data_IF_620102853638
#
_entry.id   IF_620102853638
#
_cell.length_a   1.000
_cell.length_b   1.000
_cell.length_c   1.000
_cell.angle_alpha   90.00
_cell.angle_beta   90.00
_cell.angle_gamma   90.00
#
_symmetry.space_group_name_H-M   'P 1'
#
loop_
_entity.id
_entity.type
_entity.pdbx_description
1 polymer ?
#
# COMPACT_ATOMS: atom_id res chain seq x y z
N UNK A 1 6.24 0.08 21.10
CA UNK A 1 4.87 0.29 20.70
C UNK A 1 4.94 -0.01 18.92
N UNK A 2 4.58 -1.21 18.26
CA UNK A 2 4.65 -1.78 17.35
C UNK A 2 3.73 -0.51 16.63
N UNK A 3 3.52 -0.11 15.25
CA UNK A 3 2.58 0.85 14.57
C UNK A 3 2.01 -0.27 14.14
N UNK A 4 0.37 0.18 14.04
CA UNK A 4 -0.67 -0.74 13.65
C UNK A 4 -0.08 -0.66 11.89
N UNK A 5 0.07 -0.26 11.11
CA UNK A 5 0.70 -0.23 9.87
C UNK A 5 1.10 -1.03 9.82
N UNK A 6 2.64 -1.00 10.55
CA UNK A 6 3.62 -1.58 10.54
C UNK A 6 3.09 -3.24 10.72
N UNK A 7 2.14 -3.51 11.54
CA UNK A 7 1.84 -4.82 12.06
C UNK A 7 0.94 -5.25 11.12
N UNK A 8 0.30 -4.49 10.32
CA UNK A 8 -0.79 -5.07 9.60
C UNK A 8 -0.56 -5.64 8.33
N UNK A 9 1.18 -4.91 8.09
CA UNK A 9 2.04 -5.03 6.84
C UNK A 9 2.52 -6.46 6.80
N UNK A 10 3.30 -6.45 8.43
CA UNK A 10 3.84 -7.93 8.60
C UNK A 10 2.51 -9.35 8.09
N UNK A 11 0.81 -8.94 8.86
CA UNK A 11 0.18 -10.32 8.67
C UNK A 11 0.00 -10.06 7.26
N UNK A 12 -0.03 -9.40 6.55
CA UNK A 12 -0.68 -9.12 5.34
C UNK A 12 1.02 -10.54 4.22
N UNK A 13 2.06 -10.38 5.07
CA UNK A 13 3.27 -11.08 4.50
C UNK A 13 3.46 -12.31 5.25
N UNK A 14 2.69 -12.95 6.42
CA UNK A 14 2.24 -13.96 6.80
C UNK A 14 1.25 -14.84 6.13
N UNK A 15 0.09 -14.23 5.84
CA UNK A 15 -1.07 -15.02 4.97
C UNK A 15 -0.21 -15.27 3.29
N UNK A 16 0.46 -14.49 3.05
CA UNK A 16 1.06 -14.90 1.61
C UNK A 16 2.01 -15.98 1.59
N UNK A 17 2.87 -15.91 2.82
CA UNK A 17 3.91 -17.21 3.16
C UNK A 17 3.26 -18.64 3.78
N UNK A 18 1.70 -18.53 3.96
CA UNK A 18 0.69 -19.33 4.91
C UNK A 18 -0.13 -19.99 3.24
N UNK A 19 -0.31 -18.93 2.13
CA UNK A 19 -1.00 -19.32 0.96
C UNK A 19 -2.53 -19.24 1.53
N UNK A 20 -2.22 -17.78 1.91
CA UNK A 20 -3.95 -17.29 2.20
C UNK A 20 -5.36 -17.76 3.06
N UNK A 21 -4.44 -18.33 3.85
CA UNK A 21 -5.79 -19.47 4.79
C UNK A 21 -6.35 -18.18 5.66
N UNK A 22 -6.68 -17.16 5.70
CA UNK A 22 -7.28 -16.27 6.82
C UNK A 22 -6.62 -16.90 7.95
N UNK A 23 -5.42 -17.95 8.46
CA UNK A 23 -4.69 -18.12 9.86
C UNK A 23 -3.87 -17.34 10.22
N UNK A 24 -3.60 -15.89 9.41
CA UNK A 24 -2.27 -15.43 10.16
C UNK A 24 -2.36 -14.97 11.16
N UNK A 25 -3.38 -14.84 11.71
CA UNK A 25 -3.87 -14.05 13.09
C UNK A 25 -4.73 -14.50 13.83
N UNK A 26 -4.91 -14.86 15.24
CA UNK A 26 -5.90 -15.70 16.36
C UNK A 26 -7.13 -15.20 15.98
N UNK A 27 -8.33 -15.92 15.28
CA UNK A 27 -9.95 -15.24 15.15
C UNK A 27 -9.84 -14.59 13.51
N UNK A 28 -8.68 -14.71 12.83
CA UNK A 28 -8.90 -14.79 11.43
C UNK A 28 -8.72 -12.51 11.20
N UNK A 29 -8.66 -12.45 9.70
CA UNK A 29 -8.54 -11.38 9.23
C UNK A 29 -9.90 -9.90 9.58
N UNK A 30 -10.79 -10.77 9.65
CA UNK A 30 -11.82 -9.80 9.96
C UNK A 30 -12.14 -9.12 11.57
N UNK A 31 -11.92 -10.39 12.16
CA UNK A 31 -11.67 -9.63 13.41
C UNK A 31 -10.26 -8.58 14.40
N UNK A 32 -9.39 -8.65 13.19
CA UNK A 32 -8.30 -8.22 13.48
C UNK A 32 -8.24 -6.70 12.61
N UNK A 33 -9.24 -6.94 11.62
CA UNK A 33 -9.52 -5.47 10.86
C UNK A 33 -10.32 -4.98 12.18
N UNK A 34 -11.26 -5.17 13.09
CA UNK A 34 -12.16 -4.56 13.88
C UNK A 34 -10.61 -4.23 15.09
N UNK A 35 -9.84 -4.59 15.25
CA UNK A 35 -9.06 -4.05 16.31
C UNK A 35 -8.36 -2.94 15.73
N UNK A 36 -7.61 -3.18 14.50
CA UNK A 36 -7.02 -2.35 13.62
C UNK A 36 -7.85 -0.98 13.77
N UNK A 37 -9.10 -1.09 12.79
CA UNK A 37 -9.73 0.42 12.66
C UNK A 37 -9.78 1.23 13.97
N UNK A 38 -9.96 0.29 15.01
CA UNK A 38 -9.46 0.96 16.70
C UNK A 38 -8.59 1.87 16.57
N UNK A 39 -7.68 1.15 16.83
CA UNK A 39 -6.10 1.83 16.90
C UNK A 39 -5.73 2.90 15.68
N UNK A 40 -6.62 2.79 14.91
CA UNK A 40 -6.00 3.71 13.50
C UNK A 40 -7.21 4.95 13.71
N UNK A 41 -8.52 5.03 14.19
CA UNK A 41 -9.10 5.93 14.36
C UNK A 41 -8.35 6.65 15.37
N UNK A 42 -8.07 6.19 16.83
CA UNK A 42 -7.48 6.70 17.50
C UNK A 42 -5.91 7.78 17.38
N UNK A 43 -5.57 7.08 16.42
CA UNK A 43 -4.24 7.88 15.65
C UNK A 43 -4.34 8.83 14.49
N UNK A 44 -6.03 8.69 14.07
CA UNK A 44 -6.04 9.17 12.54
C UNK A 44 -6.44 11.15 13.10
N UNK A 45 -6.09 12.07 12.59
CA UNK A 45 -6.30 13.85 12.70
C UNK A 45 -6.87 14.01 10.96
N UNK A 46 -7.68 13.45 10.96
CA UNK A 46 -8.53 14.21 9.33
C UNK A 46 -9.49 12.94 8.69
N UNK A 47 -10.39 13.73 8.17
CA UNK A 47 -11.13 12.31 7.67
C UNK A 47 -11.33 11.93 6.39
N UNK A 48 -10.13 12.34 5.56
CA UNK A 48 -9.64 11.75 4.45
C UNK A 48 -9.06 10.25 4.69
N UNK A 49 -8.02 10.24 5.93
CA UNK A 49 -7.26 9.06 7.10
C UNK A 49 -8.22 8.60 7.10
N UNK A 50 -9.76 9.06 7.95
CA UNK A 50 -10.57 8.24 8.47
C UNK A 50 -11.13 7.26 7.25
N UNK A 51 -11.30 8.20 6.25
CA UNK A 51 -12.23 7.06 5.28
C UNK A 51 -11.42 5.91 4.30
N UNK A 52 -10.17 6.12 4.37
CA UNK A 52 -9.08 5.31 3.50
C UNK A 52 -8.70 4.20 5.03
N UNK A 53 -8.97 4.58 6.25
CA UNK A 53 -8.85 3.48 6.96
C UNK A 53 -9.96 2.82 7.24
N UNK A 54 -11.30 3.21 6.69
CA UNK A 54 -12.45 2.23 7.13
C UNK A 54 -12.42 1.79 5.42
N UNK A 55 -12.02 2.39 4.57
CA UNK A 55 -12.14 1.52 3.31
C UNK A 55 -10.98 -0.18 3.41
N UNK A 56 -9.95 0.04 4.16
CA UNK A 56 -8.93 -1.34 4.06
C UNK A 56 -9.48 -1.79 5.54
N UNK A 57 -10.34 -1.38 6.21
CA UNK A 57 -11.07 -2.39 7.29
C UNK A 57 -12.05 -3.30 6.41
N UNK A 58 -12.98 -2.74 5.73
CA UNK A 58 -13.64 -3.63 5.03
C UNK A 58 -13.19 -4.19 3.76
N UNK A 59 -12.05 -4.09 3.60
CA UNK A 59 -11.62 -5.21 2.46
C UNK A 59 -11.15 -6.24 3.50
N UNK A 60 -10.54 -5.99 4.77
CA UNK A 60 -9.83 -6.59 5.27
C UNK A 60 -11.33 -7.45 6.12
N UNK A 61 -12.44 -6.79 6.05
CA UNK A 61 -13.49 -7.76 6.35
C UNK A 61 -14.37 -8.76 5.97
N UNK A 62 -13.74 -8.10 4.69
CA UNK A 62 -14.88 -9.59 3.23
C UNK A 62 -13.78 -10.12 2.73
N UNK A 63 -12.63 -10.18 3.56
CA UNK A 63 -11.50 -11.15 3.34
C UNK A 63 -11.39 -12.40 3.33
N UNK A 64 -12.50 -12.69 4.68
CA UNK A 64 -12.91 -14.16 5.04
C UNK A 64 -13.89 -15.11 3.68
N UNK A 65 -14.71 -13.78 3.57
CA UNK A 65 -15.95 -14.16 2.95
C UNK A 65 -14.92 -14.58 0.64
N UNK A 66 -14.18 -13.92 1.06
CA UNK A 66 -13.37 -13.98 -0.57
C UNK A 66 -12.68 -15.65 -0.66
N UNK A 67 -13.04 -15.40 -1.91
CA UNK A 67 -12.61 -16.93 -2.47
C UNK A 67 -10.88 -16.86 -2.22
N UNK A 68 -10.54 -18.11 -2.21
CA UNK A 68 -8.50 -18.39 -1.99
C UNK A 68 -8.27 -17.97 -3.19
N UNK A 69 -8.93 -18.42 -4.45
CA UNK A 69 -8.17 -17.52 -5.66
C UNK A 69 -7.87 -16.43 -5.95
N UNK A 70 -8.97 -15.73 -5.52
CA UNK A 70 -8.66 -14.43 -5.54
C UNK A 70 -8.20 -13.92 -4.44
N UNK A 71 -8.00 -13.73 -2.94
CA UNK A 71 -7.25 -13.92 -2.07
C UNK A 71 -5.19 -13.22 -2.15
N UNK A 72 -4.79 -13.22 -3.28
CA UNK A 72 -3.53 -13.07 -3.64
C UNK A 72 -3.67 -11.29 -4.40
N UNK A 73 -4.75 -10.97 -5.11
CA UNK A 73 -4.76 -10.09 -5.33
C UNK A 73 -5.55 -8.87 -4.57
N UNK A 74 -6.57 -9.63 -3.53
CA UNK A 74 -6.51 -9.09 -2.40
C UNK A 74 -5.81 -8.44 -1.85
N UNK A 75 -4.64 -9.39 -1.00
CA UNK A 75 -3.57 -8.92 -0.45
C UNK A 75 -2.50 -7.83 -1.31
N UNK A 76 -2.55 -8.07 -2.31
CA UNK A 76 -2.34 -6.82 -3.42
C UNK A 76 -2.83 -5.97 -3.01
N UNK A 77 -3.66 -5.20 -3.78
CA UNK A 77 -4.52 -4.44 -3.13
C UNK A 77 -4.48 -3.96 -1.58
N UNK A 78 -4.83 -4.51 -1.06
CA UNK A 78 -4.33 -4.27 1.06
C UNK A 78 -3.01 -3.59 0.81
N UNK A 79 -1.62 -4.41 0.40
CA UNK A 79 -0.79 -3.85 0.37
C UNK A 79 -0.37 -1.91 -0.63
N UNK A 80 -1.28 -2.31 -1.30
CA UNK A 80 -1.32 -0.95 -2.20
C UNK A 80 -1.82 -0.12 -1.01
N UNK A 81 -3.38 -0.07 -1.36
CA UNK A 81 -3.56 0.79 -0.41
C UNK A 81 -3.23 1.69 0.76
N UNK A 82 -2.54 0.29 1.72
CA UNK A 82 -1.54 0.97 3.18
C UNK A 82 -0.69 1.48 2.42
N UNK A 83 0.71 0.85 1.19
CA UNK A 83 1.32 1.96 1.06
C UNK A 83 1.18 3.61 0.69
N UNK A 84 -0.36 3.68 0.22
CA UNK A 84 -0.70 4.79 -0.31
C UNK A 84 -1.39 5.71 0.91
N UNK A 85 -1.57 4.85 1.70
CA UNK A 85 -2.44 5.64 3.34
C UNK A 85 -1.35 5.93 3.68
N UNK A 86 0.07 5.72 3.74
CA UNK A 86 1.28 5.69 4.81
C UNK A 86 2.21 7.28 3.73
N UNK A 87 2.15 6.93 2.49
CA UNK A 87 2.59 7.95 1.54
C UNK A 87 2.34 9.48 1.87
N UNK A 88 0.87 9.37 2.30
CA UNK A 88 0.16 10.88 2.74
C UNK A 88 0.12 10.76 0.86
N UNK A 89 -0.75 12.34 1.14
CA UNK A 89 -1.41 12.77 -0.41
C UNK A 89 -0.16 13.01 -1.34
N UNK A 90 0.10 11.80 -2.16
CA UNK A 90 0.68 12.37 -3.03
C UNK A 90 0.67 12.95 -4.15
N UNK A 91 1.46 14.54 -3.99
CA UNK A 91 1.14 15.56 -5.12
C UNK A 91 1.30 14.02 -6.38
N UNK A 92 0.31 14.48 -7.50
CA UNK A 92 0.40 13.62 -9.04
C UNK A 92 1.26 14.43 -10.08
N UNK A 93 2.37 13.68 -9.33
CA UNK A 93 3.36 14.05 -10.51
C UNK A 93 4.19 12.91 -10.64
N UNK A 94 4.42 11.72 -11.01
CA UNK A 94 5.19 10.88 -11.53
C UNK A 94 5.15 9.85 -12.03
N UNK A 95 4.45 10.22 -13.62
CA UNK A 95 4.70 9.33 -14.54
C UNK A 95 5.98 9.79 -15.30
N UNK A 96 6.78 9.15 -15.06
CA UNK A 96 8.15 8.94 -15.68
C UNK A 96 8.78 7.25 -15.67
N UNK A 97 9.08 6.79 -16.67
CA UNK A 97 9.73 6.20 -17.05
C UNK A 97 10.89 6.59 -18.19
N UNK A 98 11.89 6.93 -17.72
CA UNK A 98 12.79 6.38 -19.04
C UNK A 98 13.52 7.84 -19.63
N UNK A 99 14.70 8.59 -19.36
CA UNK A 99 15.95 8.54 -19.50
C UNK A 99 17.14 8.61 -20.85
N UNK A 100 17.98 8.51 -21.13
CA UNK A 100 18.47 10.29 -20.81
C UNK A 100 18.64 10.72 -22.61
N UNK A 101 18.64 11.46 -23.20
CA UNK A 101 19.29 12.11 -24.80
C UNK A 101 19.68 13.77 -24.54
N UNK A 102 20.64 13.96 -24.15
CA UNK A 102 21.78 15.02 -24.74
C UNK A 102 22.91 14.75 -24.88
N UNK A 103 23.12 15.32 -26.37
CA UNK A 103 24.32 16.01 -26.60
C UNK A 103 23.65 17.03 -27.42
N UNK A 104 23.74 18.18 -27.26
CA UNK A 104 23.53 19.16 -27.98
C UNK A 104 24.90 19.93 -28.00
N UNK A 105 25.73 19.47 -28.90
CA UNK A 105 26.71 20.90 -29.10
C UNK A 105 27.27 20.00 -30.23
N UNK A 106 27.26 20.49 -31.67
CA UNK A 106 28.25 20.48 -33.10
C UNK A 106 29.41 21.40 -32.51
N UNK A 107 30.54 21.43 -31.99
CA UNK A 107 31.35 22.04 -32.03
C UNK A 107 31.37 23.14 -33.61
N UNK A 108 31.58 24.36 -32.91
CA UNK A 108 31.70 25.14 -33.81
C UNK A 108 33.33 25.72 -34.29
N UNK A 109 34.10 24.87 -34.43
CA UNK A 109 35.05 25.44 -34.55
C UNK A 109 36.19 25.45 -35.82
N UNK A 110 36.20 25.95 -36.76
CA UNK A 110 37.13 26.57 -37.86
C UNK A 110 37.62 28.02 -37.86
N UNK A 111 38.70 28.29 -37.20
CA UNK A 111 39.56 29.16 -37.45
C UNK A 111 39.84 29.84 -39.21
N UNK A 112 39.83 30.84 -39.30
CA UNK A 112 41.14 31.35 -40.67
C UNK A 112 41.11 31.01 -41.76
N UNK A 113 40.94 31.76 -42.70
CA UNK A 113 42.05 32.43 -43.69
C UNK A 113 41.27 33.79 -43.83
#
# INVERSE_FOLDING_TARGET
MSDPISTLRKILDLEAARGYGDDAVVGGLSEYARIWHMEMVAQITGKESAERAAHITQLLSDYALTPLEVRPSTVRHLRESLAAFTAGPRPATATEPSKPGRPARPWASACRA
#
